data_IF_041532260294
#
_entry.id   IF_041532260294
#
_cell.length_a   1.000
_cell.length_b   1.000
_cell.length_c   1.000
_cell.angle_alpha   90.00
_cell.angle_beta   90.00
_cell.angle_gamma   90.00
#
_symmetry.space_group_name_H-M   'P 1'
#
loop_
_entity.id
_entity.type
_entity.pdbx_description
1 polymer ?
#
# COMPACT_ATOMS: atom_id res chain seq x y z
N UNK A 1 41.71 -16.81 -52.66
CA UNK A 1 43.43 -16.77 -52.72
C UNK A 1 44.18 -15.71 -52.50
N UNK A 2 44.84 -15.99 -51.62
CA UNK A 2 46.25 -15.15 -51.08
C UNK A 2 45.67 -13.65 -50.28
N UNK A 3 46.14 -13.35 -49.68
CA UNK A 3 47.46 -13.60 -48.37
C UNK A 3 48.67 -12.96 -48.71
N UNK A 4 49.23 -12.38 -47.69
CA UNK A 4 50.75 -11.76 -47.64
C UNK A 4 50.57 -10.21 -47.25
N UNK A 5 51.32 -9.45 -46.06
CA UNK A 5 52.02 -9.56 -45.85
C UNK A 5 52.61 -8.09 -44.49
N UNK A 6 52.53 -8.97 -43.25
CA UNK A 6 52.96 -8.11 -42.32
C UNK A 6 55.27 -8.50 -42.60
N UNK A 7 55.80 -8.00 -41.80
CA UNK A 7 55.74 -7.32 -40.80
C UNK A 7 56.64 -6.57 -40.29
N UNK A 8 56.54 -5.09 -39.42
CA UNK A 8 58.43 -5.13 -38.69
C UNK A 8 58.10 -4.86 -37.25
N UNK A 9 58.71 -5.30 -36.20
CA UNK A 9 59.08 -5.58 -34.45
C UNK A 9 59.70 -3.91 -34.72
N UNK A 10 59.84 -3.25 -33.61
CA UNK A 10 60.28 -3.47 -31.74
C UNK A 10 60.56 -2.31 -30.99
N UNK A 11 60.41 -2.15 -30.09
CA UNK A 11 61.25 -2.43 -28.45
C UNK A 11 60.41 -1.72 -27.63
N UNK A 12 61.58 -2.76 -26.32
CA UNK A 12 61.04 -2.02 -24.91
C UNK A 12 62.01 -0.95 -24.67
N UNK A 13 61.28 -0.58 -23.72
CA UNK A 13 62.41 -0.07 -21.90
C UNK A 13 61.76 0.86 -21.22
N UNK A 14 60.98 0.76 -20.17
CA UNK A 14 61.77 0.06 -18.87
C UNK A 14 61.39 0.68 -17.74
N UNK A 15 61.44 -0.18 -16.53
CA UNK A 15 60.59 0.30 -15.38
C UNK A 15 61.48 1.82 -14.43
N UNK A 16 60.79 2.35 -13.54
CA UNK A 16 61.72 3.01 -12.63
C UNK A 16 60.43 2.74 -11.48
N UNK A 17 60.88 2.56 -10.56
CA UNK A 17 59.67 2.17 -9.04
C UNK A 17 60.54 3.69 -8.18
N UNK A 18 59.44 4.04 -7.80
CA UNK A 18 59.78 5.20 -6.33
C UNK A 18 59.17 4.83 -5.28
N UNK A 19 59.95 4.23 -4.17
CA UNK A 19 59.46 3.92 -2.95
C UNK A 19 59.72 4.95 -1.69
N UNK A 20 59.04 4.86 -0.42
CA UNK A 20 59.85 5.94 0.43
C UNK A 20 58.29 6.47 0.61
N UNK A 21 57.45 6.43 1.85
CA UNK A 21 58.32 5.91 3.07
C UNK A 21 56.84 6.13 4.18
N UNK A 22 56.71 5.19 5.39
CA UNK A 22 56.13 4.56 6.53
C UNK A 22 56.05 5.94 7.38
N UNK A 23 54.56 6.55 8.31
CA UNK A 23 54.84 6.94 9.29
C UNK A 23 53.24 6.48 10.06
N UNK A 24 53.70 5.65 11.05
CA UNK A 24 52.75 5.62 12.21
C UNK A 24 51.82 6.81 12.70
N UNK A 25 50.56 6.43 12.93
CA UNK A 25 49.76 7.49 13.85
C UNK A 25 48.53 6.39 14.41
N UNK A 26 48.31 6.35 15.53
CA UNK A 26 47.91 6.01 16.31
C UNK A 26 45.93 6.19 16.04
N UNK A 27 45.02 4.89 16.06
CA UNK A 27 43.91 5.96 16.05
C UNK A 27 43.26 6.74 17.45
N UNK A 28 42.12 7.43 16.94
CA UNK A 28 41.86 7.84 17.94
C UNK A 28 39.98 7.46 18.13
N UNK A 29 40.17 6.64 18.89
CA UNK A 29 38.91 6.57 20.04
C UNK A 29 37.46 7.57 19.61
N UNK A 30 36.53 7.33 19.87
CA UNK A 30 35.18 7.54 19.76
C UNK A 30 34.65 8.62 19.01
N UNK A 31 33.78 7.91 18.04
CA UNK A 31 32.78 8.63 17.65
C UNK A 31 31.49 7.75 17.96
N UNK A 32 31.01 8.28 19.15
CA UNK A 32 29.62 7.56 19.74
C UNK A 32 29.07 8.08 18.90
N UNK A 33 28.47 7.81 17.69
CA UNK A 33 26.98 7.62 17.09
C UNK A 33 25.97 6.86 17.68
N UNK A 34 25.14 7.27 18.95
CA UNK A 34 24.03 6.80 19.35
C UNK A 34 22.93 6.92 17.99
N UNK A 35 22.55 6.42 17.10
CA UNK A 35 21.40 6.20 16.16
C UNK A 35 20.82 5.18 17.28
N UNK A 36 20.14 5.92 18.19
CA UNK A 36 18.74 4.99 18.50
C UNK A 36 17.65 4.72 17.68
N UNK A 37 18.05 4.15 16.67
CA UNK A 37 16.84 3.56 16.41
C UNK A 37 15.54 3.41 16.68
N UNK A 38 14.36 3.96 17.07
CA UNK A 38 13.36 3.79 18.24
C UNK A 38 12.87 2.69 17.98
N UNK A 39 13.34 1.20 18.42
CA UNK A 39 13.08 -0.02 17.87
C UNK A 39 11.93 -0.26 18.52
N UNK A 40 11.65 0.63 19.81
CA UNK A 40 10.37 -0.41 20.81
C UNK A 40 9.32 0.61 20.65
N UNK A 41 8.79 1.36 20.06
CA UNK A 41 8.07 1.66 19.56
C UNK A 41 6.44 1.09 18.85
N UNK A 42 7.07 0.13 17.90
CA UNK A 42 6.63 -0.63 17.30
C UNK A 42 6.11 -1.94 17.09
N UNK A 43 6.45 -2.55 18.29
CA UNK A 43 6.37 -4.24 17.96
C UNK A 43 4.88 -4.76 18.11
N UNK A 44 4.00 -3.73 18.31
CA UNK A 44 2.37 -4.00 18.21
C UNK A 44 2.07 -3.97 16.93
N UNK A 45 2.29 -3.38 16.10
CA UNK A 45 1.82 -2.82 14.44
C UNK A 45 1.41 -3.48 13.67
N UNK A 46 2.60 -4.63 13.71
CA UNK A 46 2.20 -5.69 12.79
C UNK A 46 1.45 -7.07 12.96
N UNK A 47 0.84 -7.02 13.88
CA UNK A 47 -0.38 -7.59 14.74
C UNK A 47 -1.73 -7.65 14.34
N UNK A 48 -2.52 -8.85 13.99
CA UNK A 48 -3.83 -8.59 14.29
C UNK A 48 -4.40 -8.52 15.14
N UNK A 49 -5.08 -7.26 14.90
CA UNK A 49 -5.79 -6.92 16.32
C UNK A 49 -7.83 -7.33 16.07
N UNK A 50 -8.78 -7.81 17.26
CA UNK A 50 -9.78 -7.92 16.46
C UNK A 50 -10.73 -7.69 17.86
N UNK A 51 -11.64 -6.68 17.44
CA UNK A 51 -12.77 -6.03 18.36
C UNK A 51 -14.28 -6.71 18.19
N UNK A 52 -14.77 -6.52 18.99
CA UNK A 52 -16.17 -7.38 18.72
C UNK A 52 -15.96 -8.49 18.51
N UNK A 53 -17.67 -9.14 18.18
CA UNK A 53 -18.09 -10.33 18.02
C UNK A 53 -19.51 -10.44 17.26
N UNK A 54 -19.48 -11.93 16.52
CA UNK A 54 -20.44 -11.64 15.42
C UNK A 54 -20.47 -11.10 13.90
N UNK A 55 -21.50 -11.21 13.50
CA UNK A 55 -21.72 -10.17 11.79
C UNK A 55 -22.09 -8.97 12.00
N UNK A 56 -21.66 -7.78 10.86
CA UNK A 56 -20.75 -8.20 9.72
C UNK A 56 -19.41 -8.45 10.02
N UNK A 57 -18.15 -8.83 9.70
CA UNK A 57 -17.15 -9.13 10.04
C UNK A 57 -16.19 -8.16 8.79
N UNK A 58 -15.27 -7.22 9.66
CA UNK A 58 -14.92 -6.34 9.04
C UNK A 58 -13.33 -6.41 9.22
N UNK A 59 -12.90 -6.01 7.79
CA UNK A 59 -11.29 -6.51 7.77
C UNK A 59 -10.33 -5.08 7.19
N UNK A 60 -9.71 -4.09 8.17
CA UNK A 60 -8.97 -3.18 7.57
C UNK A 60 -7.69 -3.13 7.60
N UNK A 61 -6.83 -3.07 6.82
CA UNK A 61 -5.56 -3.11 6.74
C UNK A 61 -4.87 -2.04 6.13
N UNK A 62 -3.44 -1.69 6.73
CA UNK A 62 -2.61 -0.34 6.09
C UNK A 62 -1.19 -0.42 6.15
N UNK A 63 -0.73 0.31 5.60
CA UNK A 63 1.15 0.21 5.96
C UNK A 63 1.25 -1.28 4.79
N UNK A 64 0.73 -1.07 3.48
CA UNK A 64 0.84 -2.18 2.60
C UNK A 64 2.39 -2.61 1.71
N UNK A 65 2.43 -1.25 1.13
CA UNK A 65 4.05 -0.82 0.55
C UNK A 65 4.86 -0.04 0.92
N UNK A 66 5.92 0.23 1.23
CA UNK A 66 7.20 0.81 1.60
C UNK A 66 7.20 1.32 2.40
N UNK A 67 6.92 2.99 2.29
CA UNK A 67 6.74 4.29 3.73
C UNK A 67 5.49 4.06 3.57
N UNK A 68 4.24 3.92 2.75
CA UNK A 68 3.00 4.45 3.22
C UNK A 68 2.78 3.81 4.57
N UNK A 69 2.81 3.17 5.55
CA UNK A 69 2.77 3.02 6.92
C UNK A 69 2.76 4.37 7.41
N UNK A 70 3.94 5.33 7.05
CA UNK A 70 4.01 6.49 8.08
C UNK A 70 2.33 7.63 7.77
N UNK A 71 1.48 7.62 6.84
CA UNK A 71 0.49 8.10 6.59
C UNK A 71 -1.06 7.05 7.06
N UNK A 72 -0.42 5.72 6.69
CA UNK A 72 -1.71 4.77 7.08
C UNK A 72 -2.25 4.23 8.12
N UNK A 73 -0.85 4.03 8.84
CA UNK A 73 -0.86 2.88 10.45
C UNK A 73 -1.48 3.12 11.45
N UNK A 74 -1.28 4.90 11.56
CA UNK A 74 -1.93 5.46 12.87
C UNK A 74 -2.84 5.70 12.67
N UNK A 75 -4.33 5.76 11.72
CA UNK A 75 -5.18 5.80 11.41
C UNK A 75 -5.67 4.42 12.11
N UNK A 76 -5.64 3.13 11.63
CA UNK A 76 -6.05 2.12 12.00
C UNK A 76 -5.44 1.92 13.65
N UNK A 77 -4.64 2.13 14.05
CA UNK A 77 -4.27 2.37 15.69
C UNK A 77 -5.41 2.85 16.69
N UNK A 78 -5.85 4.53 15.93
CA UNK A 78 -6.68 5.02 16.65
C UNK A 78 -7.83 5.12 16.11
N UNK A 79 -8.39 3.83 15.31
CA UNK A 79 -9.78 3.46 15.28
C UNK A 79 -10.27 2.87 16.51
N UNK A 80 -11.75 3.71 16.84
CA UNK A 80 -12.56 2.73 18.01
C UNK A 80 -13.17 1.60 17.74
N UNK A 81 -13.46 0.48 18.86
CA UNK A 81 -14.12 -0.32 18.40
C UNK A 81 -15.58 -0.50 17.56
N UNK A 82 -16.37 -1.05 16.72
CA UNK A 82 -17.20 -1.33 15.94
C UNK A 82 -18.70 -1.36 17.28
N UNK A 83 -19.61 -0.81 17.16
CA UNK A 83 -20.81 -0.83 18.10
C UNK A 83 -21.75 -2.68 17.97
N UNK A 84 -21.15 -2.82 16.95
CA UNK A 84 -21.85 -4.23 16.22
C UNK A 84 -20.72 -4.70 15.54
N UNK A 85 -20.80 -6.06 15.48
CA UNK A 85 -20.48 -7.22 14.69
C UNK A 85 -18.72 -6.95 14.86
N UNK A 86 -17.94 -7.53 14.55
CA UNK A 86 -16.29 -8.07 14.23
C UNK A 86 -15.67 -6.60 13.39
N UNK A 87 -14.44 -6.19 14.29
CA UNK A 87 -13.37 -5.38 13.17
C UNK A 87 -12.19 -6.01 13.56
N UNK A 88 -11.34 -6.79 12.41
CA UNK A 88 -10.45 -6.96 12.10
C UNK A 88 -9.11 -6.20 11.81
N UNK A 89 -8.28 -5.54 12.30
CA UNK A 89 -7.19 -4.76 11.89
C UNK A 89 -6.02 -5.31 11.75
N UNK A 90 -5.22 -5.06 10.62
CA UNK A 90 -3.88 -4.59 10.50
C UNK A 90 -3.19 -3.76 9.84
N UNK A 91 -2.74 -2.92 11.30
CA UNK A 91 -2.60 -1.35 10.91
C UNK A 91 -0.94 -2.07 9.78
N UNK A 92 0.06 -2.40 10.23
CA UNK A 92 1.11 -2.85 9.34
C UNK A 92 0.91 -3.75 8.26
N UNK A 93 0.87 -4.03 7.04
CA UNK A 93 1.29 -5.21 6.78
C UNK A 93 2.69 -5.64 5.85
N UNK A 94 3.47 -4.52 5.94
CA UNK A 94 4.71 -4.34 5.23
C UNK A 94 5.46 -3.33 5.52
N UNK A 95 6.98 -2.99 6.08
CA UNK A 95 7.94 -2.51 5.71
C UNK A 95 9.13 -2.45 4.20
N UNK A 96 8.59 -3.17 3.87
CA UNK A 96 9.92 -3.36 2.92
C UNK A 96 9.79 -2.59 1.43
N UNK A 97 10.19 -2.94 0.39
CA UNK A 97 10.22 -2.19 -0.82
C UNK A 97 8.66 -2.19 -1.28
N UNK A 98 8.53 -1.29 -2.01
CA UNK A 98 7.92 -0.82 -2.30
C UNK A 98 7.27 -2.09 -3.63
N UNK A 99 6.01 -2.65 -3.79
CA UNK A 99 5.75 -3.57 -4.47
C UNK A 99 4.08 -3.68 -4.84
N UNK A 100 3.42 -3.33 -6.27
CA UNK A 100 2.26 -2.73 -6.32
C UNK A 100 1.26 -4.49 -5.92
N UNK A 101 0.20 -4.01 -5.32
CA UNK A 101 -0.79 -4.98 -4.90
C UNK A 101 -1.68 -5.45 -6.49
N UNK A 102 -1.06 -4.84 -7.55
CA UNK A 102 -2.18 -5.46 -8.93
C UNK A 102 -0.50 -5.89 -9.60
N UNK A 103 -0.29 -6.37 -9.01
CA UNK A 103 0.70 -7.63 -8.93
C UNK A 103 0.60 -8.71 -8.46
N UNK A 104 -0.12 -10.06 -9.09
CA UNK A 104 -0.65 -11.27 -8.62
C UNK A 104 0.81 -11.90 -7.68
N UNK A 105 1.61 -11.42 -7.39
CA UNK A 105 2.98 -11.82 -6.32
C UNK A 105 2.58 -10.98 -5.13
N UNK A 106 2.03 -10.33 -5.37
CA UNK A 106 2.02 -8.96 -4.13
C UNK A 106 1.28 -9.86 -2.61
N UNK A 107 -0.07 -10.49 -2.97
CA UNK A 107 -0.53 -11.20 -1.42
C UNK A 107 0.37 -12.81 -0.99
N UNK A 108 0.75 -13.14 -2.35
CA UNK A 108 1.21 -14.10 -1.39
C UNK A 108 2.41 -14.24 -0.92
N UNK A 109 3.30 -13.40 -0.79
CA UNK A 109 4.43 -12.71 -0.59
C UNK A 109 4.32 -12.04 0.40
N UNK A 110 4.34 -10.50 0.04
CA UNK A 110 3.95 -9.12 1.20
C UNK A 110 2.60 -9.18 1.55
N UNK A 111 1.60 -9.47 1.20
CA UNK A 111 0.06 -9.57 1.99
C UNK A 111 -0.41 -10.59 2.31
N UNK A 112 0.76 -11.67 2.82
CA UNK A 112 0.20 -13.01 3.26
C UNK A 112 -0.52 -12.99 4.72
N UNK A 113 -0.55 -12.08 5.67
CA UNK A 113 -1.11 -11.86 6.61
C UNK A 113 -2.54 -11.92 6.47
N UNK A 114 -2.78 -10.13 5.27
CA UNK A 114 -3.97 -10.41 4.94
C UNK A 114 -4.69 -11.80 4.29
N UNK A 115 -4.09 -12.75 3.62
CA UNK A 115 -5.06 -13.41 3.20
C UNK A 115 -5.13 -14.66 4.83
N UNK A 116 -4.44 -14.88 5.16
CA UNK A 116 -4.54 -15.32 6.64
C UNK A 116 -5.56 -14.62 6.91
N UNK A 117 -5.95 -13.41 7.47
CA UNK A 117 -7.10 -12.73 8.00
C UNK A 117 -8.45 -13.09 7.34
N UNK A 118 -8.20 -13.09 5.87
CA UNK A 118 -9.39 -13.54 4.93
C UNK A 118 -9.69 -14.80 5.33
N UNK A 119 -8.94 -15.71 5.01
CA UNK A 119 -9.06 -16.84 5.41
C UNK A 119 -9.79 -17.59 6.43
N UNK A 120 -9.13 -17.05 7.96
CA UNK A 120 -9.51 -16.85 9.03
C UNK A 120 -10.81 -16.58 9.43
N UNK A 121 -11.40 -15.09 8.98
CA UNK A 121 -12.83 -14.80 9.42
C UNK A 121 -13.66 -14.05 8.66
N UNK A 122 -13.50 -15.01 6.96
CA UNK A 122 -14.32 -14.54 5.91
C UNK A 122 -14.97 -13.02 5.98
N UNK A 123 -14.26 -11.75 5.68
CA UNK A 123 -15.00 -10.81 5.86
C UNK A 123 -16.07 -10.45 4.81
N UNK A 124 -17.12 -9.58 5.40
CA UNK A 124 -17.76 -9.27 4.18
C UNK A 124 -17.47 -7.66 3.82
N UNK A 125 -16.67 -7.40 4.91
CA UNK A 125 -16.16 -5.86 4.27
C UNK A 125 -14.61 -5.96 4.09
N UNK A 126 -14.06 -5.36 3.26
CA UNK A 126 -12.69 -5.17 3.35
C UNK A 126 -11.89 -3.79 2.74
N UNK A 127 -11.35 -3.41 3.62
CA UNK A 127 -10.37 -2.33 3.44
C UNK A 127 -9.13 -2.12 3.25
N UNK A 128 -8.68 -1.79 1.90
CA UNK A 128 -6.99 -1.11 2.47
C UNK A 128 -7.05 0.13 2.49
N UNK A 129 -6.12 0.42 2.77
CA UNK A 129 -5.77 2.23 3.55
C UNK A 129 -3.67 2.08 3.04
N UNK A 130 -3.90 2.43 1.73
CA UNK A 130 -2.64 3.36 0.83
C UNK A 130 -2.27 4.55 1.11
N UNK A 131 -1.49 5.51 0.22
CA UNK A 131 -0.62 6.66 0.64
C UNK A 131 -0.05 6.94 -0.83
N UNK A 132 -0.74 7.53 -1.81
CA UNK A 132 0.00 8.61 -2.97
C UNK A 132 0.84 9.82 -2.55
N UNK A 133 1.81 9.89 -3.64
CA UNK A 133 2.43 10.91 -3.67
C UNK A 133 1.88 11.56 -4.85
N UNK A 134 1.85 13.29 -4.44
CA UNK A 134 0.98 14.56 -5.55
C UNK A 134 1.15 14.46 -6.71
N UNK A 135 2.16 13.80 -7.49
CA UNK A 135 2.61 13.41 -8.69
C UNK A 135 1.71 12.47 -9.22
N UNK A 136 1.78 11.52 -8.05
CA UNK A 136 0.87 10.20 -9.11
C UNK A 136 -0.31 10.44 -8.58
N UNK A 137 -0.90 11.74 -8.59
CA UNK A 137 -2.44 12.17 -9.05
C UNK A 137 -3.27 11.20 -9.74
N UNK A 138 -2.58 11.83 -10.93
CA UNK A 138 -3.18 11.70 -12.42
C UNK A 138 -2.87 9.80 -13.17
N UNK A 139 -2.05 9.65 -12.21
CA UNK A 139 -2.14 8.27 -12.58
C UNK A 139 -3.16 7.47 -11.88
N UNK A 140 -3.58 7.81 -11.00
CA UNK A 140 -4.77 6.97 -9.67
C UNK A 140 -6.45 7.32 -10.40
N UNK A 141 -5.99 8.54 -10.46
CA UNK A 141 -7.82 9.37 -11.05
C UNK A 141 -7.86 9.62 -12.56
N UNK A 142 -6.97 9.97 -12.89
CA UNK A 142 -6.78 9.82 -14.72
C UNK A 142 -8.02 8.92 -15.07
N UNK A 143 -9.17 9.63 -16.50
CA UNK A 143 -10.17 8.71 -16.75
C UNK A 143 -9.68 7.34 -17.72
N UNK A 144 -8.28 8.14 -18.32
CA UNK A 144 -7.52 6.72 -19.10
C UNK A 144 -6.90 5.71 -18.34
N UNK A 145 -6.83 5.46 -16.91
CA UNK A 145 -6.39 4.72 -16.26
C UNK A 145 -7.17 3.37 -16.70
N UNK A 146 -8.19 3.01 -17.20
CA UNK A 146 -8.67 1.35 -17.28
C UNK A 146 -8.31 0.97 -18.76
N UNK A 147 -7.79 2.19 -19.61
CA UNK A 147 -7.04 1.95 -20.88
C UNK A 147 -5.51 1.69 -20.59
N UNK A 148 -4.58 2.41 -20.19
CA UNK A 148 -3.52 2.15 -19.53
C UNK A 148 -2.99 1.15 -19.05
N UNK A 149 -3.69 1.15 -17.51
CA UNK A 149 -3.28 0.15 -16.94
C UNK A 149 -3.70 -1.47 -16.48
N UNK A 150 -5.48 -0.63 -16.79
CA UNK A 150 -6.53 -2.29 -16.59
C UNK A 150 -7.29 -2.55 -16.00
N UNK A 151 -7.68 -1.04 -15.15
CA UNK A 151 -8.12 -1.08 -13.56
C UNK A 151 -9.13 0.16 -13.56
N UNK A 152 -10.15 0.64 -13.47
CA UNK A 152 -11.17 1.77 -13.20
C UNK A 152 -9.81 2.92 -12.31
N UNK A 153 -9.93 3.85 -13.13
CA UNK A 153 -9.89 5.51 -12.26
C UNK A 153 -10.09 5.38 -10.54
N UNK A 154 -9.64 5.90 -9.69
CA UNK A 154 -10.01 5.93 -8.25
C UNK A 154 -11.24 7.38 -8.50
N UNK A 155 -12.31 7.36 -7.88
CA UNK A 155 -13.18 8.52 -7.75
C UNK A 155 -12.62 9.64 -6.39
N UNK A 156 -12.42 10.82 -6.64
CA UNK A 156 -11.97 11.86 -6.22
C UNK A 156 -12.99 12.08 -5.24
N UNK A 157 -12.81 12.11 -3.97
CA UNK A 157 -13.69 12.31 -2.46
C UNK A 157 -13.10 13.96 -2.10
N UNK A 158 -13.13 13.90 -1.11
CA UNK A 158 -12.52 15.27 -0.05
C UNK A 158 -10.98 14.98 0.62
N UNK A 159 -10.66 16.49 0.25
CA UNK A 159 -9.31 16.52 1.41
C UNK A 159 -8.30 15.79 0.33
N UNK A 160 -8.48 15.18 -1.05
CA UNK A 160 -7.39 14.38 -1.78
C UNK A 160 -7.23 12.98 -1.22
N UNK A 161 -8.59 12.27 -0.57
CA UNK A 161 -8.71 10.64 -0.25
C UNK A 161 -9.38 10.47 -1.76
N UNK A 162 -8.90 9.47 -2.34
CA UNK A 162 -9.47 8.26 -3.46
C UNK A 162 -10.26 7.58 -3.19
N UNK A 163 -11.01 6.89 -3.79
CA UNK A 163 -11.67 5.81 -3.77
C UNK A 163 -11.96 5.01 -4.42
N UNK A 164 -11.13 3.49 -4.68
CA UNK A 164 -11.10 2.69 -5.78
C UNK A 164 -11.45 1.04 -4.86
N UNK A 165 -12.00 0.38 -6.20
CA UNK A 165 -12.17 -1.31 -5.60
C UNK A 165 -10.32 -1.72 -5.52
N UNK A 166 -10.29 -2.58 -4.62
CA UNK A 166 -8.86 -2.94 -4.24
C UNK A 166 -8.37 -4.22 -5.54
N UNK A 167 -7.16 -4.39 -5.34
CA UNK A 167 -7.17 -5.36 -6.58
C UNK A 167 -7.69 -6.90 -7.11
N UNK A 168 -8.18 -6.37 -8.30
CA UNK A 168 -8.76 -7.92 -9.03
C UNK A 168 -8.46 -9.10 -8.92
N UNK A 169 -7.22 -9.45 -8.27
CA UNK A 169 -6.80 -10.41 -8.21
C UNK A 169 -7.14 -10.99 -6.64
N UNK A 170 -7.42 -10.00 -5.22
CA UNK A 170 -7.87 -10.48 -4.35
C UNK A 170 -9.14 -10.53 -4.63
N UNK A 171 -9.38 -9.54 -4.82
CA UNK A 171 -11.41 -9.15 -5.27
C UNK A 171 -11.74 -10.16 -5.67
N UNK A 172 -10.91 -10.78 -7.00
CA UNK A 172 -11.90 -11.97 -7.51
C UNK A 172 -11.56 -13.47 -6.77
N UNK A 173 -10.18 -13.41 -6.52
CA UNK A 173 -10.25 -15.00 -5.63
C UNK A 173 -10.72 -15.42 -4.75
N UNK A 174 -10.68 -14.12 -3.07
CA UNK A 174 -11.21 -14.70 -2.48
C UNK A 174 -12.52 -13.73 -1.68
N UNK A 175 -13.45 -12.64 -2.68
CA UNK A 175 -14.39 -11.94 -2.33
C UNK A 175 -15.83 -12.86 -3.10
N UNK A 176 -17.01 -12.95 -2.31
CA UNK A 176 -18.10 -12.89 -3.06
C UNK A 176 -18.47 -11.57 -3.94
N UNK A 177 -19.37 -11.58 -4.73
CA UNK A 177 -19.75 -10.30 -5.15
C UNK A 177 -20.51 -9.47 -4.10
N UNK A 178 -21.09 -9.94 -3.45
CA UNK A 178 -22.02 -9.04 -1.76
C UNK A 178 -21.12 -8.58 -1.39
N UNK A 179 -19.89 -8.96 -0.86
CA UNK A 179 -18.63 -8.36 -0.14
C UNK A 179 -18.17 -6.89 -0.84
N UNK A 180 -17.96 -5.91 0.05
CA UNK A 180 -17.29 -4.45 0.28
C UNK A 180 -16.25 -4.93 -0.03
N UNK A 181 -15.50 -4.40 -1.00
CA UNK A 181 -14.04 -4.40 -1.18
C UNK A 181 -13.50 -3.16 -1.81
N UNK A 182 -12.48 -2.58 -0.85
CA UNK A 182 -12.41 -0.81 -1.62
C UNK A 182 -10.82 -0.79 -0.79
N UNK A 183 -10.25 0.11 -1.62
CA UNK A 183 -9.26 0.99 -1.60
C UNK A 183 -9.35 2.55 -1.61
N UNK A 184 -8.82 2.56 -0.10
CA UNK A 184 -8.50 4.12 -0.06
C UNK A 184 -6.77 4.57 -0.51
N UNK A 185 -6.70 5.55 -1.21
CA UNK A 185 -5.61 6.33 -1.69
C UNK A 185 -5.42 7.66 -0.56
N UNK A 186 -4.55 7.52 0.12
CA UNK A 186 -4.51 8.94 1.13
C UNK A 186 -3.34 9.97 0.45
N UNK A 187 -3.29 11.03 0.69
CA UNK A 187 -2.61 11.80 0.05
C UNK A 187 -1.21 12.13 1.01
N UNK A 188 0.17 11.88 0.44
CA UNK A 188 1.22 11.34 1.10
C UNK A 188 1.47 13.21 2.38
N UNK A 189 1.54 13.05 3.44
CA UNK A 189 1.79 14.10 3.92
C UNK A 189 0.83 15.41 3.86
N UNK A 190 -0.44 15.18 3.96
CA UNK A 190 -2.14 15.87 4.02
C UNK A 190 -2.12 15.50 4.98
N UNK A 191 -2.57 16.22 6.46
CA UNK A 191 -2.86 15.52 7.48
C UNK A 191 -4.52 15.91 7.12
N UNK A 192 -5.26 16.86 6.50
CA UNK A 192 -6.76 16.72 6.40
C UNK A 192 -7.09 15.35 5.26
N UNK A 193 -6.26 15.00 4.49
CA UNK A 193 -6.45 13.48 4.10
C UNK A 193 -6.34 12.48 4.66
N UNK A 194 -5.64 12.37 5.98
CA UNK A 194 -5.62 11.46 6.92
C UNK A 194 -7.29 11.72 7.97
N UNK A 195 -7.09 12.84 8.07
CA UNK A 195 -7.90 13.04 9.34
C UNK A 195 -9.83 12.63 8.40
N UNK A 196 -9.52 12.79 7.13
CA UNK A 196 -11.02 12.58 6.53
C UNK A 196 -10.99 11.13 5.98
N UNK A 197 -9.94 10.65 5.85
CA UNK A 197 -9.91 9.45 5.83
C UNK A 197 -10.15 8.28 7.02
N UNK A 198 -10.14 8.76 8.07
CA UNK A 198 -9.83 8.23 9.32
C UNK A 198 -11.23 8.67 9.97
N UNK A 199 -12.26 9.84 9.54
CA UNK A 199 -14.32 9.62 9.36
C UNK A 199 -14.37 8.24 8.48
N UNK A 200 -14.00 8.41 7.32
CA UNK A 200 -14.96 7.34 6.63
C UNK A 200 -15.06 6.06 7.45
N UNK A 201 -13.72 5.57 7.64
CA UNK A 201 -13.54 4.92 8.32
C UNK A 201 -14.68 4.58 10.01
N UNK A 202 -14.90 5.65 10.37
CA UNK A 202 -15.53 5.80 11.61
C UNK A 202 -17.01 5.51 10.86
N UNK A 203 -17.25 5.53 10.01
CA UNK A 203 -18.13 5.29 9.11
C UNK A 203 -18.55 3.80 8.75
N UNK A 204 -17.36 3.46 8.15
CA UNK A 204 -17.42 2.09 7.42
C UNK A 204 -17.40 0.80 8.45
N UNK A 205 -16.52 1.31 9.55
CA UNK A 205 -16.95 0.11 10.99
C UNK A 205 -18.17 0.33 11.77
N UNK A 206 -19.35 0.80 11.24
CA UNK A 206 -20.58 0.52 11.79
C UNK A 206 -21.01 0.23 10.22
N UNK A 207 -21.23 0.41 9.62
CA UNK A 207 -21.61 -0.38 8.38
C UNK A 207 -22.13 -1.69 8.77
N UNK A 208 -23.70 -2.03 8.48
CA UNK A 208 -23.59 -3.93 8.54
C UNK A 208 -24.00 -4.42 7.55
N UNK A 209 -23.69 -3.60 6.06
CA UNK A 209 -23.41 -4.48 4.45
C UNK A 209 -22.69 -3.18 3.62
N UNK A 210 -22.81 -3.71 2.45
CA UNK A 210 -22.21 -3.31 1.37
C UNK A 210 -23.46 -2.33 0.89
N UNK A 211 -23.94 -2.40 1.17
CA UNK A 211 -25.72 -1.56 0.31
C UNK A 211 -25.89 -0.27 1.50
N UNK A 212 -25.51 -0.27 2.53
CA UNK A 212 -25.94 0.40 3.51
C UNK A 212 -24.41 1.74 3.38
N UNK A 213 -23.23 1.15 3.12
CA UNK A 213 -22.39 1.99 2.89
C UNK A 213 -22.80 2.84 1.28
N UNK A 214 -22.98 2.40 0.60
CA UNK A 214 -23.11 2.55 -1.03
C UNK A 214 -24.72 3.63 -1.19
N UNK A 215 -25.33 3.57 0.04
CA UNK A 215 -26.11 4.49 0.14
C UNK A 215 -25.88 5.61 0.74
N UNK A 216 -24.82 5.74 2.05
CA UNK A 216 -24.17 6.58 2.46
C UNK A 216 -23.47 7.60 1.33
N UNK A 217 -22.85 6.95 0.80
CA UNK A 217 -21.89 7.36 -1.00
C UNK A 217 -22.82 8.08 -1.53
N UNK A 218 -24.09 7.76 -2.15
CA UNK A 218 -24.92 7.91 -2.71
C UNK A 218 -25.33 9.29 -1.74
N UNK A 219 -25.38 9.88 -0.64
CA UNK A 219 -26.13 11.26 -0.44
C UNK A 219 -25.12 11.95 0.40
N UNK A 220 -23.88 11.45 0.42
CA UNK A 220 -22.64 12.34 0.44
C UNK A 220 -21.61 12.83 -0.46
N UNK A 221 -21.52 11.72 -1.73
CA UNK A 221 -20.70 11.87 -2.55
C UNK A 221 -21.70 11.62 -4.00
N UNK A 222 -22.30 11.81 -4.47
CA UNK A 222 -23.40 11.63 -5.75
C UNK A 222 -23.13 11.06 -6.77
N UNK A 223 -22.54 11.86 -7.29
CA UNK A 223 -21.27 11.68 -8.67
C UNK A 223 -20.03 10.53 -8.62
N UNK A 224 -19.39 10.51 -6.94
CA UNK A 224 -18.60 9.57 -6.98
C UNK A 224 -18.83 7.93 -6.92
N UNK A 225 -20.04 8.05 -6.26
CA UNK A 225 -21.46 7.15 -5.92
C UNK A 225 -21.53 6.33 -7.39
N UNK A 226 -22.31 7.27 -8.26
CA UNK A 226 -22.64 6.67 -9.49
C UNK A 226 -21.82 6.39 -9.98
N UNK A 227 -20.20 6.93 -10.36
CA UNK A 227 -19.19 6.58 -11.12
C UNK A 227 -18.50 5.30 -10.60
N UNK A 228 -18.71 5.07 -9.21
CA UNK A 228 -17.72 3.92 -8.81
C UNK A 228 -18.76 2.68 -9.26
N UNK A 229 -19.78 3.02 -9.03
CA UNK A 229 -20.81 1.85 -9.55
C UNK A 229 -21.04 1.35 -11.34
N UNK A 230 -20.84 2.29 -11.96
CA UNK A 230 -20.92 2.25 -13.12
C UNK A 230 -19.19 1.93 -13.38
N UNK A 231 -17.99 2.04 -13.13
CA UNK A 231 -16.94 1.39 -13.16
C UNK A 231 -16.89 0.06 -12.76
N UNK A 232 -17.33 -0.26 -11.69
CA UNK A 232 -17.56 -1.37 -11.25
C UNK A 232 -18.36 -2.55 -11.83
N UNK A 233 -19.39 -2.19 -12.43
CA UNK A 233 -20.76 -2.61 -13.38
C UNK A 233 -19.71 -3.04 -14.78
N UNK A 234 -18.80 -2.09 -15.25
CA UNK A 234 -18.41 -2.12 -16.46
C UNK A 234 -17.26 -3.04 -16.74
N UNK A 235 -16.20 -3.32 -15.00
CA UNK A 235 -15.23 -3.91 -14.63
C UNK A 235 -15.01 -5.50 -14.36
N UNK A 236 -16.38 -5.90 -13.45
CA UNK A 236 -16.90 -6.78 -13.34
C UNK A 236 -17.70 -7.96 -13.26
N UNK A 237 -18.65 -6.56 -14.05
CA UNK A 237 -19.78 -7.63 -14.17
C UNK A 237 -20.60 -7.19 -13.63
N UNK A 238 -22.66 -7.54 -13.70
CA UNK A 238 -23.60 -7.07 -12.71
C UNK A 238 -23.24 -7.58 -11.39
N UNK A 239 -23.62 -6.60 -10.58
CA UNK A 239 -23.36 -6.52 -9.12
C UNK A 239 -24.61 -7.59 -8.96
#
# INVERSE_FOLDING_TARGET
MKNKNQPEEKNQKGLKQMKVTEKAGSPPDNLNCTDTCPTHKYTNETELRVYGQGKPVRLFAAGLHGDEWKDTTEILLKIEPPEKGTLALIPLVNRGKYTSTLDPAYYPVMGISILEAIEALNPEIYIELHSYSRENFEKLAGEDRLERIGVPAYSILKEGVLLGSVSPWIRRKYFPKEALCLSFEIQKGNPRSREFAASMLEVLKENESRDEFVEYLRKEFPEQARKAIEDYRRFYGEI
#
